data_IF_789132934198
#
_entry.id   IF_789132934198
#
_cell.length_a   1.000
_cell.length_b   1.000
_cell.length_c   1.000
_cell.angle_alpha   90.00
_cell.angle_beta   90.00
_cell.angle_gamma   90.00
#
_symmetry.space_group_name_H-M   'P 1'
#
loop_
_entity.id
_entity.type
_entity.pdbx_description
1 polymer ?
#
# COMPACT_ATOMS: atom_id res chain seq x y z
N UNK A 1 -4.92 29.58 -34.57
CA UNK A 1 -4.45 28.64 -33.87
C UNK A 1 -4.93 28.73 -32.30
N UNK A 2 -5.52 27.12 -31.30
CA UNK A 2 -6.47 27.30 -30.80
C UNK A 2 -5.98 27.80 -29.55
N UNK A 3 -7.08 28.49 -28.11
CA UNK A 3 -6.90 28.60 -27.10
C UNK A 3 -6.71 27.51 -25.83
N UNK A 4 -6.58 27.69 -24.98
CA UNK A 4 -6.80 27.88 -23.93
C UNK A 4 -6.54 27.83 -22.51
N UNK A 5 -6.28 28.73 -21.77
CA UNK A 5 -5.83 29.17 -20.38
C UNK A 5 -6.69 28.71 -19.36
N UNK A 6 -6.33 28.80 -18.22
CA UNK A 6 -7.06 28.14 -16.93
C UNK A 6 -7.77 26.96 -16.59
N UNK A 7 -7.95 26.08 -15.66
CA UNK A 7 -8.53 26.70 -14.24
C UNK A 7 -8.42 25.87 -13.39
N UNK A 8 -7.45 26.62 -12.01
CA UNK A 8 -7.66 25.98 -10.64
C UNK A 8 -8.83 26.18 -10.07
N UNK A 9 -9.66 25.05 -9.89
CA UNK A 9 -10.47 25.17 -8.88
C UNK A 9 -10.59 23.80 -7.95
N UNK A 10 -10.08 24.87 -6.61
CA UNK A 10 -10.68 23.97 -5.27
C UNK A 10 -11.68 24.31 -4.95
N UNK A 11 -12.82 23.22 -4.18
CA UNK A 11 -13.99 23.61 -3.17
C UNK A 11 -14.51 22.79 -2.46
N UNK A 12 -14.39 23.13 -1.85
CA UNK A 12 -14.90 22.71 0.05
C UNK A 12 -16.28 22.39 -0.20
N UNK A 13 -16.92 21.46 0.41
CA UNK A 13 -17.97 20.81 0.33
C UNK A 13 -18.36 20.38 1.64
N UNK A 14 -18.82 21.50 2.81
CA UNK A 14 -19.27 21.14 4.30
C UNK A 14 -20.36 20.61 3.87
N UNK A 15 -20.51 19.91 5.14
CA UNK A 15 -21.75 19.09 5.35
C UNK A 15 -23.29 19.57 5.26
N UNK A 16 -24.44 18.98 5.51
CA UNK A 16 -25.76 19.22 5.57
C UNK A 16 -26.58 18.05 5.97
N UNK A 17 -27.23 18.02 7.35
CA UNK A 17 -28.36 16.51 7.73
C UNK A 17 -29.35 17.42 7.63
N UNK A 18 -30.30 17.01 6.43
CA UNK A 18 -31.73 17.01 7.39
C UNK A 18 -32.69 16.06 6.28
N UNK A 19 -33.90 15.70 7.17
CA UNK A 19 -34.75 15.02 7.24
C UNK A 19 -36.33 15.15 6.13
N UNK A 20 -37.15 14.24 5.65
CA UNK A 20 -38.33 14.54 5.47
C UNK A 20 -38.70 14.00 4.01
N UNK A 21 -39.44 12.67 3.88
CA UNK A 21 -40.78 12.54 3.42
C UNK A 21 -41.55 13.13 2.11
N UNK A 22 -41.73 11.89 1.14
CA UNK A 22 -42.50 12.38 0.28
C UNK A 22 -43.62 13.02 -1.05
N UNK A 23 -43.96 12.67 -1.96
CA UNK A 23 -44.59 11.99 -2.96
C UNK A 23 -44.27 12.56 -4.50
N UNK A 24 -44.59 11.99 -5.45
CA UNK A 24 -44.12 11.29 -6.66
C UNK A 24 -45.38 11.52 -8.07
N UNK A 25 -45.74 12.10 -8.91
CA UNK A 25 -45.11 11.07 -10.11
C UNK A 25 -44.47 11.48 -11.26
N UNK A 26 -44.14 10.41 -11.93
CA UNK A 26 -43.62 9.62 -13.13
C UNK A 26 -42.44 11.00 -14.57
N UNK A 27 -42.05 10.82 -14.87
CA UNK A 27 -41.02 10.22 -16.34
C UNK A 27 -40.06 9.18 -16.52
N UNK A 28 -40.29 8.55 -17.37
CA UNK A 28 -39.19 7.34 -17.56
C UNK A 28 -37.38 7.63 -17.09
N UNK A 29 -36.71 6.87 -16.75
CA UNK A 29 -35.29 6.39 -17.02
C UNK A 29 -34.97 5.50 -16.29
N UNK A 30 -34.28 4.92 -16.94
CA UNK A 30 -33.25 3.55 -16.45
C UNK A 30 -33.00 3.43 -15.03
N UNK A 31 -33.07 2.08 -14.56
CA UNK A 31 -32.91 1.88 -13.23
C UNK A 31 -31.24 1.37 -13.17
N UNK A 32 -31.12 2.01 -12.34
CA UNK A 32 -29.33 1.55 -11.82
C UNK A 32 -29.49 1.46 -10.12
N UNK A 33 -29.75 -0.22 -9.50
CA UNK A 33 -29.88 0.02 -7.97
C UNK A 33 -29.28 1.08 -7.22
N UNK A 34 -29.61 1.64 -6.05
CA UNK A 34 -29.15 1.95 -4.98
C UNK A 34 -28.32 1.12 -4.38
N UNK A 35 -26.96 1.06 -4.00
CA UNK A 35 -25.88 0.24 -3.55
C UNK A 35 -25.98 1.23 -1.59
N UNK A 36 -26.95 1.28 -1.01
CA UNK A 36 -26.51 2.10 0.57
C UNK A 36 -24.75 1.76 0.35
N UNK A 37 -24.56 3.09 0.45
CA UNK A 37 -22.84 3.16 1.23
C UNK A 37 -22.93 2.42 2.25
N UNK A 38 -22.58 0.96 2.42
CA UNK A 38 -21.88 0.37 3.27
C UNK A 38 -20.92 1.21 4.01
N UNK A 39 -21.05 2.11 4.91
CA UNK A 39 -19.81 2.27 5.85
C UNK A 39 -19.29 1.14 6.31
N UNK A 40 -18.62 0.33 5.76
CA UNK A 40 -17.63 -0.57 5.44
C UNK A 40 -16.61 -0.23 7.49
N UNK A 41 -17.55 -0.32 8.16
CA UNK A 41 -16.26 -0.60 9.53
C UNK A 41 -15.07 -1.78 8.88
N UNK A 42 -13.85 -0.86 8.41
CA UNK A 42 -12.85 -1.38 7.98
C UNK A 42 -12.32 -2.62 8.90
N UNK A 43 -12.99 -3.58 9.43
CA UNK A 43 -12.14 -4.67 10.42
C UNK A 43 -11.76 -5.96 8.47
N UNK A 44 -11.47 -5.41 7.76
CA UNK A 44 -11.00 -5.88 6.31
C UNK A 44 -10.00 -6.91 7.06
N UNK A 45 -9.75 -7.75 7.59
CA UNK A 45 -8.36 -8.69 7.36
C UNK A 45 -8.23 -9.13 5.67
N UNK A 46 -7.55 -8.32 4.95
CA UNK A 46 -7.81 -8.46 3.97
C UNK A 46 -6.27 -9.07 3.15
N UNK A 47 -5.86 -10.02 2.87
CA UNK A 47 -5.14 -11.33 2.15
C UNK A 47 -4.02 -12.30 3.18
N UNK A 48 -4.11 -13.18 2.91
CA UNK A 48 -3.76 -14.36 3.80
C UNK A 48 -2.70 -15.41 1.98
N UNK A 49 -1.86 -14.75 1.48
CA UNK A 49 -1.14 -15.06 0.47
C UNK A 49 0.54 -14.19 0.58
N UNK A 50 1.24 -15.08 0.44
CA UNK A 50 2.45 -14.57 -0.02
C UNK A 50 3.09 -14.62 -1.13
N UNK A 51 3.12 -12.93 -1.28
CA UNK A 51 3.60 -12.39 -2.54
C UNK A 51 5.39 -12.55 -2.95
N UNK A 52 5.41 -13.01 -3.92
CA UNK A 52 7.08 -13.18 -4.35
C UNK A 52 7.57 -11.97 -5.33
N UNK A 53 8.80 -11.26 -5.23
CA UNK A 53 9.63 -10.79 -6.67
C UNK A 53 11.12 -10.80 -6.57
N UNK A 54 11.65 -10.93 -7.23
CA UNK A 54 13.03 -11.36 -7.88
C UNK A 54 13.89 -9.48 -8.23
N UNK A 55 14.48 -9.97 -7.87
CA UNK A 55 15.81 -8.17 -8.18
C UNK A 55 17.10 -8.75 -8.09
N UNK A 56 17.75 -9.38 -9.77
CA UNK A 56 18.96 -9.56 -9.66
C UNK A 56 18.62 -10.97 -9.34
N UNK A 57 19.73 -11.31 -8.00
CA UNK A 57 19.68 -12.90 -7.53
C UNK A 57 18.91 -12.87 -6.52
N UNK A 58 18.19 -11.55 -5.56
CA UNK A 58 17.94 -11.49 -4.47
C UNK A 58 16.14 -12.08 -4.69
N UNK A 59 15.50 -12.62 -4.17
CA UNK A 59 14.95 -13.54 -3.75
C UNK A 59 13.91 -12.46 -2.94
N UNK A 60 12.30 -12.24 -3.03
CA UNK A 60 11.83 -11.37 -1.83
C UNK A 60 10.50 -11.82 -1.79
N UNK A 61 10.10 -12.76 -0.32
CA UNK A 61 8.66 -12.99 -0.39
C UNK A 61 8.01 -12.31 0.55
N UNK A 62 6.72 -11.88 0.96
CA UNK A 62 6.20 -10.98 1.65
C UNK A 62 4.27 -11.08 2.16
N UNK A 63 3.89 -11.01 3.09
CA UNK A 63 2.96 -11.31 3.20
C UNK A 63 2.51 -10.21 4.53
N UNK A 64 1.25 -9.38 4.67
CA UNK A 64 0.70 -8.58 5.44
C UNK A 64 -0.91 -8.61 5.97
N UNK A 65 -0.98 -7.77 6.90
CA UNK A 65 -2.36 -7.71 7.24
C UNK A 65 -2.37 -6.94 8.21
N UNK A 66 -4.05 -6.77 8.45
CA UNK A 66 -4.25 -5.82 9.93
C UNK A 66 -5.32 -6.94 10.98
N UNK A 67 -4.53 -6.27 11.67
CA UNK A 67 -4.81 -7.28 13.07
C UNK A 67 -4.94 -6.32 14.53
N UNK A 68 -5.95 -6.03 15.43
CA UNK A 68 -6.18 -5.14 16.13
C UNK A 68 -5.85 -3.61 15.94
N UNK A 69 -6.68 -2.86 14.74
CA UNK A 69 -6.27 -2.06 14.73
C UNK A 69 -4.54 -1.29 13.62
N UNK A 70 -3.62 -2.50 13.66
CA UNK A 70 -2.38 -2.21 13.63
C UNK A 70 -1.87 -2.55 12.58
N UNK A 71 -1.58 -2.73 11.11
CA UNK A 71 -0.52 -3.70 10.61
C UNK A 71 0.60 -4.21 10.67
N UNK A 72 0.42 -5.08 9.76
CA UNK A 72 2.13 -6.57 10.34
C UNK A 72 2.25 -6.45 8.88
N UNK A 73 3.40 -7.05 9.15
CA UNK A 73 4.42 -7.29 7.63
C UNK A 73 5.11 -8.59 7.42
N UNK A 74 5.05 -9.68 7.17
CA UNK A 74 6.02 -11.07 7.74
C UNK A 74 6.69 -10.70 6.28
N UNK A 75 8.02 -10.75 6.29
CA UNK A 75 8.89 -11.48 4.85
C UNK A 75 10.07 -12.16 4.69
N UNK A 76 10.57 -12.74 4.09
CA UNK A 76 11.50 -13.43 3.21
C UNK A 76 12.46 -12.79 2.21
N UNK A 77 13.44 -12.76 2.45
CA UNK A 77 14.68 -12.84 1.65
C UNK A 77 15.45 -13.82 1.89
N UNK A 78 16.01 -14.12 0.12
CA UNK A 78 17.56 -14.98 0.25
C UNK A 78 18.15 -14.30 -1.37
N UNK A 79 19.83 -14.96 -0.77
CA UNK A 79 20.41 -14.73 -1.78
C UNK A 79 20.61 -16.44 -2.71
N UNK A 80 20.11 -15.74 -3.99
CA UNK A 80 20.59 -16.97 -5.24
C UNK A 80 21.73 -17.50 -5.14
N UNK A 81 22.24 -16.67 -5.28
CA UNK A 81 24.00 -17.27 -5.59
C UNK A 81 24.97 -16.29 -3.97
N UNK A 82 25.89 -17.32 -3.71
CA UNK A 82 26.70 -17.45 -2.17
C UNK A 82 27.93 -16.84 -2.27
N UNK A 83 28.42 -16.78 -3.99
CA UNK A 83 30.02 -16.69 -4.37
C UNK A 83 29.81 -15.19 -5.36
N UNK A 84 29.07 -14.46 -5.39
CA UNK A 84 29.15 -13.20 -5.24
C UNK A 84 29.03 -12.27 -4.17
N UNK A 85 30.00 -10.88 -4.09
CA UNK A 85 29.81 -10.45 -2.63
C UNK A 85 28.29 -9.23 -2.52
N UNK A 86 27.35 -9.75 -3.62
CA UNK A 86 26.14 -9.07 -3.50
C UNK A 86 25.34 -9.80 -2.32
N UNK A 87 24.05 -8.56 -2.07
CA UNK A 87 23.32 -8.37 -1.58
C UNK A 87 22.21 -7.78 -1.35
N UNK A 88 21.15 -8.70 -0.73
CA UNK A 88 19.55 -8.05 -1.29
C UNK A 88 19.20 -7.17 -0.21
N UNK A 89 18.76 -6.37 -0.03
CA UNK A 89 18.20 -5.24 0.19
C UNK A 89 16.56 -5.70 0.44
N UNK A 90 16.14 -5.34 1.34
CA UNK A 90 14.52 -5.05 1.55
C UNK A 90 14.68 -3.80 2.60
N UNK A 91 13.90 -2.54 1.95
CA UNK A 91 13.13 -1.32 2.63
C UNK A 91 12.31 -1.44 2.71
N UNK A 92 11.38 -0.99 4.63
CA UNK A 92 10.35 -0.93 4.18
C UNK A 92 9.44 1.01 4.57
N UNK A 93 8.57 1.15 4.60
CA UNK A 93 8.39 2.43 5.29
C UNK A 93 6.97 2.19 5.14
N UNK A 94 6.97 3.22 5.94
CA UNK A 94 5.27 3.26 6.76
C UNK A 94 5.00 4.59 6.55
N UNK A 95 3.96 4.97 6.49
CA UNK A 95 2.75 6.29 5.93
C UNK A 95 1.97 6.78 7.05
N UNK A 96 2.45 7.84 7.40
CA UNK A 96 1.69 8.57 8.74
C UNK A 96 0.98 9.98 8.64
N UNK A 97 -0.25 9.60 8.94
CA UNK A 97 -0.20 11.69 8.96
C UNK A 97 -0.40 12.17 7.27
N UNK A 98 -0.81 11.20 6.13
CA UNK A 98 -0.26 11.67 4.61
C UNK A 98 1.11 11.56 4.43
N UNK A 99 2.04 11.28 5.23
CA UNK A 99 3.67 11.18 4.46
C UNK A 99 4.32 9.86 4.71
N UNK A 100 5.50 10.04 4.05
CA UNK A 100 6.12 8.26 3.61
C UNK A 100 7.24 8.67 5.05
N UNK A 101 7.78 7.56 5.13
CA UNK A 101 8.59 7.24 6.69
C UNK A 101 9.13 6.31 6.41
N UNK A 102 10.58 6.28 6.20
CA UNK A 102 11.62 5.06 5.81
C UNK A 102 11.64 4.76 7.34
N UNK A 103 11.19 2.93 7.42
CA UNK A 103 11.12 2.06 8.75
C UNK A 103 12.81 2.12 9.33
N UNK A 104 13.24 0.63 7.91
CA UNK A 104 14.12 0.23 8.32
C UNK A 104 14.38 -0.46 6.97
N UNK A 105 16.30 -0.63 6.75
CA UNK A 105 16.63 -1.50 5.63
C UNK A 105 16.57 -3.21 6.17
N UNK A 106 16.44 -4.00 5.59
CA UNK A 106 16.76 -5.24 6.10
C UNK A 106 17.77 -5.61 4.79
N UNK A 107 19.37 -6.62 4.98
CA UNK A 107 20.14 -6.97 4.93
C UNK A 107 20.21 -8.50 4.57
N UNK A 108 20.37 -9.08 3.66
CA UNK A 108 20.82 -10.50 3.32
C UNK A 108 21.68 -11.06 2.71
N UNK A 109 22.56 -11.49 2.43
CA UNK A 109 23.42 -13.00 2.25
C UNK A 109 22.87 -13.90 1.88
N UNK A 110 22.08 -14.55 3.00
CA UNK A 110 21.51 -16.06 2.76
C UNK A 110 20.07 -15.74 3.10
N UNK A 111 19.16 -16.67 3.93
CA UNK A 111 17.88 -16.36 4.11
C UNK A 111 17.47 -15.75 5.29
N UNK A 112 16.97 -14.58 5.32
CA UNK A 112 16.29 -14.33 6.58
C UNK A 112 14.86 -13.82 6.45
N UNK A 113 13.77 -13.82 7.24
CA UNK A 113 13.14 -13.74 7.54
C UNK A 113 12.64 -13.33 8.83
N UNK A 114 11.24 -12.25 9.10
CA UNK A 114 11.28 -11.59 9.90
C UNK A 114 9.86 -11.07 9.88
N UNK A 115 9.19 -10.66 10.75
CA UNK A 115 7.86 -10.25 11.28
C UNK A 115 8.37 -8.73 12.20
N UNK A 116 7.16 -7.84 10.98
CA UNK A 116 7.26 -6.39 11.95
C UNK A 116 5.34 -6.01 11.97
N UNK A 117 5.44 -5.70 13.07
CA UNK A 117 4.25 -5.24 13.60
C UNK A 117 4.11 -3.70 13.58
N UNK A 118 3.90 -2.71 12.91
CA UNK A 118 3.22 -1.17 12.89
C UNK A 118 2.60 -0.79 14.16
N UNK A 119 2.75 0.41 14.53
CA UNK A 119 2.56 1.36 15.35
C UNK A 119 0.27 1.37 14.81
N UNK A 120 -0.37 1.86 15.58
CA UNK A 120 -1.55 1.96 15.66
C UNK A 120 -2.28 3.15 14.59
N UNK A 121 -1.01 4.10 14.68
CA UNK A 121 -0.74 5.23 13.81
C UNK A 121 -0.88 5.32 12.30
N UNK A 122 -0.88 4.22 11.87
CA UNK A 122 0.02 3.89 10.27
C UNK A 122 -0.95 3.71 9.54
N UNK A 123 -0.94 4.32 8.62
CA UNK A 123 -2.14 4.56 7.90
C UNK A 123 -2.00 3.27 6.14
N UNK A 124 -0.61 3.27 6.22
CA UNK A 124 -0.34 2.43 4.87
C UNK A 124 1.24 2.20 4.87
N UNK A 125 1.46 1.00 4.05
CA UNK A 125 2.89 1.03 4.06
C UNK A 125 3.28 0.25 2.36
N UNK A 126 4.72 0.42 2.76
CA UNK A 126 5.37 -0.08 1.05
C UNK A 126 6.59 -0.66 1.49
N UNK A 127 7.12 -1.45 0.33
CA UNK A 127 7.95 -1.94 0.60
C UNK A 127 8.97 -2.14 -0.90
N UNK A 128 10.12 -1.76 -0.62
CA UNK A 128 11.25 -2.32 -2.20
C UNK A 128 12.17 -3.24 -1.98
N UNK A 129 12.62 -3.97 -2.59
CA UNK A 129 13.89 -4.60 -3.13
C UNK A 129 14.82 -4.67 -3.70
N UNK A 130 16.03 -4.32 -3.40
CA UNK A 130 16.57 -4.13 -4.11
C UNK A 130 18.29 -5.04 -3.79
N UNK A 131 19.10 -4.92 -5.16
CA UNK A 131 20.17 -5.98 -5.34
C UNK A 131 21.55 -5.17 -5.72
N UNK A 132 22.61 -5.65 -5.02
CA UNK A 132 23.87 -5.01 -5.01
C UNK A 132 24.96 -4.93 -3.95
N UNK A 133 26.13 -4.42 -4.61
CA UNK A 133 27.14 -3.98 -3.51
C UNK A 133 27.87 -2.98 -3.66
N UNK A 134 28.63 -2.65 -2.77
CA UNK A 134 29.71 -1.23 -2.34
C UNK A 134 28.73 -0.09 -2.57
N UNK A 135 27.21 -0.06 -2.23
CA UNK A 135 26.53 1.44 -2.62
C UNK A 135 25.86 1.79 -3.66
N UNK A 136 26.18 0.65 -5.04
CA UNK A 136 25.40 0.59 -5.77
C UNK A 136 23.84 -0.38 -5.33
N UNK A 137 22.95 -0.05 -5.55
CA UNK A 137 21.67 -0.62 -5.41
C UNK A 137 20.96 -0.66 -7.19
N UNK A 138 20.69 -1.66 -7.18
CA UNK A 138 19.77 -1.71 -8.24
C UNK A 138 18.22 -1.87 -7.77
N UNK A 139 17.83 -0.74 -7.40
CA UNK A 139 16.13 -0.51 -6.42
C UNK A 139 15.01 -1.14 -7.40
N UNK A 140 14.20 -1.96 -6.77
CA UNK A 140 12.98 -2.70 -7.67
C UNK A 140 12.15 -1.50 -7.59
N UNK A 141 10.49 -1.33 -8.11
CA UNK A 141 9.78 -0.65 -7.91
C UNK A 141 9.18 -0.60 -6.40
N UNK A 142 8.29 0.46 -5.93
CA UNK A 142 7.63 0.43 -4.20
C UNK A 142 6.42 -0.78 -4.74
N UNK A 143 6.16 -1.75 -4.00
CA UNK A 143 5.25 -2.67 -3.47
C UNK A 143 4.39 -1.71 -2.61
N UNK A 144 3.22 -0.70 -2.75
CA UNK A 144 2.48 0.03 -1.76
C UNK A 144 1.19 -1.09 -1.78
N UNK A 145 1.15 -2.12 0.00
CA UNK A 145 -0.26 -1.86 -0.02
C UNK A 145 -1.57 -1.03 -0.20
N UNK A 146 -2.64 -1.17 0.04
CA UNK A 146 -3.99 0.13 -0.16
C UNK A 146 -5.11 -1.15 0.23
#
# INVERSE_FOLDING_TARGET
>A
MRTIAKLIVGTVLSGAVATGIAAAPAASASAATASAATTVSASQSTFVGWKRFERGDGRFEYRWGRSNGRYWLDFRMWDRDRHDHSYSFFDVYYKRDGRWYHYKRFTSKDFFSTRIVFGKHVDDFRIRGGYGHGGHYGWGGYHTYR
#
